data_IF_309253777409
#
_entry.id   IF_309253777409
#
_cell.length_a   1.000
_cell.length_b   1.000
_cell.length_c   1.000
_cell.angle_alpha   90.00
_cell.angle_beta   90.00
_cell.angle_gamma   90.00
#
_symmetry.space_group_name_H-M   'P 1'
#
loop_
_entity.id
_entity.type
_entity.pdbx_description
1 polymer ?
#
# COMPACT_ATOMS: atom_id res chain seq x y z
N UNK A 1 -4.40 31.32 -20.29
CA UNK A 1 -6.15 30.67 -20.92
C UNK A 1 -5.03 29.54 -21.36
N UNK A 2 -3.94 29.68 -21.96
CA UNK A 2 -3.53 27.92 -22.80
C UNK A 2 -3.30 26.75 -21.43
N UNK A 3 -3.04 27.65 -20.02
CA UNK A 3 -2.81 26.30 -18.70
C UNK A 3 -4.09 25.36 -18.94
N UNK A 4 -5.46 26.56 -19.02
CA UNK A 4 -6.80 25.79 -18.61
C UNK A 4 -7.15 24.75 -19.82
N UNK A 5 -6.55 24.76 -20.98
CA UNK A 5 -6.93 24.16 -22.08
C UNK A 5 -5.87 22.68 -21.72
N UNK A 6 -5.14 23.06 -21.57
CA UNK A 6 -3.94 21.66 -21.44
C UNK A 6 -3.84 20.49 -20.43
N UNK A 7 -4.47 21.06 -19.17
CA UNK A 7 -5.21 20.29 -17.92
C UNK A 7 -6.27 19.52 -18.14
N UNK A 8 -7.39 20.12 -18.82
CA UNK A 8 -8.87 19.71 -19.49
C UNK A 8 -8.71 18.50 -20.43
N UNK A 9 -7.39 18.59 -21.51
CA UNK A 9 -7.00 17.87 -22.68
C UNK A 9 -6.08 16.52 -21.72
N UNK A 10 -5.35 16.96 -20.95
CA UNK A 10 -4.70 15.49 -19.85
C UNK A 10 -5.99 15.23 -19.70
N UNK A 11 -6.76 15.62 -18.78
CA UNK A 11 -7.35 14.81 -17.96
C UNK A 11 -8.55 14.60 -18.66
N UNK A 12 -8.74 14.72 -20.15
CA UNK A 12 -9.54 14.10 -20.89
C UNK A 12 -8.94 12.53 -21.82
N UNK A 13 -7.91 13.00 -22.03
CA UNK A 13 -6.94 11.45 -22.32
C UNK A 13 -6.47 10.75 -21.28
N UNK A 14 -6.31 10.69 -20.04
CA UNK A 14 -6.25 10.21 -18.99
C UNK A 14 -7.63 9.43 -18.96
N UNK A 15 -8.58 10.05 -18.69
CA UNK A 15 -9.97 9.70 -18.86
C UNK A 15 -10.26 8.59 -19.87
N UNK A 16 -10.14 8.49 -21.37
CA UNK A 16 -9.59 7.81 -22.44
C UNK A 16 -9.10 6.37 -22.23
N UNK A 17 -7.88 6.71 -21.94
CA UNK A 17 -6.75 5.62 -21.84
C UNK A 17 -7.14 4.29 -20.62
N UNK A 18 -7.38 5.32 -19.16
CA UNK A 18 -8.11 4.19 -18.30
C UNK A 18 -9.01 3.51 -18.45
N UNK A 19 -10.30 4.42 -19.72
CA UNK A 19 -11.52 3.69 -19.67
C UNK A 19 -11.14 2.45 -20.97
N UNK A 20 -10.09 2.50 -21.77
CA UNK A 20 -9.74 1.63 -23.14
C UNK A 20 -9.26 0.22 -22.22
N UNK A 21 -8.75 0.52 -20.85
CA UNK A 21 -7.97 -0.59 -19.85
C UNK A 21 -9.19 -1.76 -19.56
N UNK A 22 -10.03 -0.66 -18.95
CA UNK A 22 -11.12 -1.24 -18.08
C UNK A 22 -12.37 -1.74 -18.72
N UNK A 23 -12.26 -1.57 -20.69
CA UNK A 23 -13.10 -2.09 -21.47
C UNK A 23 -12.41 -3.76 -21.71
N UNK A 24 -10.97 -3.24 -22.20
CA UNK A 24 -10.09 -4.57 -22.59
C UNK A 24 -10.51 -5.65 -20.86
N UNK A 25 -9.89 -5.37 -20.16
CA UNK A 25 -10.39 -6.06 -19.00
C UNK A 25 -11.83 -6.75 -18.45
N UNK A 26 -12.58 -5.71 -18.93
CA UNK A 26 -14.25 -6.18 -19.02
C UNK A 26 -14.20 -7.47 -19.97
N UNK A 27 -13.49 -7.13 -21.17
CA UNK A 27 -13.86 -8.21 -22.14
C UNK A 27 -12.99 -9.45 -22.17
N UNK A 28 -11.60 -9.47 -21.27
CA UNK A 28 -10.64 -10.56 -21.39
C UNK A 28 -11.85 -11.52 -20.08
N UNK A 29 -12.57 -11.34 -19.00
CA UNK A 29 -13.28 -11.65 -18.46
C UNK A 29 -14.25 -12.33 -19.18
N UNK A 30 -15.34 -11.61 -19.84
CA UNK A 30 -16.01 -12.70 -20.81
C UNK A 30 -16.28 -13.33 -21.75
N UNK A 31 -14.79 -13.26 -22.49
CA UNK A 31 -14.10 -14.46 -23.18
C UNK A 31 -13.77 -15.44 -22.38
N UNK A 32 -13.80 -15.84 -20.88
CA UNK A 32 -12.95 -16.73 -20.60
C UNK A 32 -12.00 -16.89 -19.72
N UNK A 33 -11.61 -15.71 -19.52
CA UNK A 33 -10.26 -15.47 -18.93
C UNK A 33 -10.43 -15.63 -17.46
N UNK A 34 -10.07 -15.84 -16.32
CA UNK A 34 -9.90 -16.11 -15.34
C UNK A 34 -9.96 -14.30 -14.57
N UNK A 35 -10.82 -13.80 -13.69
CA UNK A 35 -10.98 -12.79 -13.55
C UNK A 35 -9.51 -12.17 -13.10
N UNK A 36 -8.63 -12.74 -11.62
CA UNK A 36 -7.35 -12.30 -11.66
C UNK A 36 -6.31 -12.39 -12.23
N UNK A 37 -6.29 -13.20 -13.32
CA UNK A 37 -5.50 -12.79 -14.44
C UNK A 37 -6.06 -12.36 -15.09
N UNK A 38 -6.89 -11.39 -15.48
CA UNK A 38 -7.32 -10.12 -16.34
C UNK A 38 -6.92 -9.04 -16.13
N UNK A 39 -7.77 -9.09 -14.17
CA UNK A 39 -7.09 -7.52 -13.40
C UNK A 39 -5.45 -7.89 -13.39
N UNK A 40 -4.77 -8.72 -13.22
CA UNK A 40 -3.04 -8.50 -12.78
C UNK A 40 -2.65 -8.38 -14.74
N UNK A 41 -3.28 -8.61 -15.81
CA UNK A 41 -2.85 -7.92 -17.12
C UNK A 41 -2.79 -6.53 -17.34
N UNK A 42 -4.50 -6.48 -16.79
CA UNK A 42 -5.08 -5.00 -16.89
C UNK A 42 -4.21 -4.10 -16.00
N UNK A 43 -3.86 -4.55 -14.31
CA UNK A 43 -2.76 -3.51 -14.04
C UNK A 43 -1.53 -3.48 -14.38
N UNK A 44 -0.97 -4.57 -15.34
CA UNK A 44 0.31 -4.22 -16.25
C UNK A 44 -0.09 -3.00 -17.45
N UNK A 45 -1.02 -3.11 -18.16
CA UNK A 45 -1.25 -2.33 -18.95
C UNK A 45 -1.63 -0.71 -18.80
N UNK A 46 -1.61 -0.87 -17.31
CA UNK A 46 -2.21 0.53 -16.90
C UNK A 46 -1.25 2.07 -16.50
N UNK A 47 -1.33 2.63 -17.47
CA UNK A 47 0.04 4.08 -17.27
C UNK A 47 -0.31 4.92 -16.36
N UNK A 48 -1.31 5.15 -15.91
CA UNK A 48 -1.65 6.44 -14.90
C UNK A 48 -1.26 6.38 -13.73
N UNK A 49 -0.35 7.17 -13.20
CA UNK A 49 0.15 7.39 -11.71
C UNK A 49 -1.19 7.55 -10.76
N UNK A 50 -1.60 8.30 -11.19
CA UNK A 50 -3.30 9.40 -10.16
C UNK A 50 -4.15 9.70 -11.31
N UNK A 51 -5.60 8.97 -10.89
CA UNK A 51 -6.21 10.24 -10.94
C UNK A 51 -7.73 10.16 -10.57
N UNK A 52 -8.67 11.03 -10.96
CA UNK A 52 -9.98 11.44 -9.78
C UNK A 52 -11.13 10.97 -10.28
N UNK A 53 -11.03 9.95 -9.48
CA UNK A 53 -12.91 8.59 -9.97
C UNK A 53 -13.60 8.82 -8.66
N UNK A 54 -14.98 9.49 -8.97
CA UNK A 54 -15.80 9.34 -8.01
C UNK A 54 -15.54 10.35 -6.60
N UNK A 55 -14.76 11.64 -6.96
CA UNK A 55 -14.47 12.25 -6.38
C UNK A 55 -13.05 12.08 -5.14
N UNK A 56 -12.90 10.62 -5.91
CA UNK A 56 -11.40 10.65 -5.06
C UNK A 56 -10.10 10.32 -5.87
N UNK A 57 -9.13 11.06 -4.81
CA UNK A 57 -7.89 10.78 -5.62
C UNK A 57 -7.38 9.59 -5.41
N UNK A 58 -6.94 8.80 -6.50
CA UNK A 58 -6.48 7.39 -6.90
C UNK A 58 -5.53 7.58 -6.65
N UNK A 59 -3.98 7.81 -6.00
CA UNK A 59 -2.78 7.72 -6.14
C UNK A 59 -2.06 6.06 -5.97
N UNK A 60 -1.55 5.89 -7.71
CA UNK A 60 -1.09 4.03 -7.60
C UNK A 60 0.45 4.65 -7.95
N UNK A 61 0.98 5.63 -8.49
CA UNK A 61 1.90 5.57 -8.39
C UNK A 61 3.28 6.32 -7.60
N UNK A 62 3.79 6.54 -6.60
CA UNK A 62 4.29 7.49 -5.57
C UNK A 62 5.72 7.80 -5.79
N UNK A 63 6.11 9.08 -5.50
CA UNK A 63 7.29 9.30 -6.30
C UNK A 63 8.25 8.72 -7.21
N UNK A 64 7.21 8.40 -8.40
CA UNK A 64 7.43 7.70 -9.84
C UNK A 64 8.43 6.31 -9.89
N UNK A 65 8.25 5.97 -8.18
CA UNK A 65 9.28 4.41 -8.19
C UNK A 65 8.35 3.50 -7.09
N UNK A 66 7.48 4.08 -6.60
CA UNK A 66 6.18 3.34 -6.07
C UNK A 66 5.20 2.90 -6.03
N UNK A 67 4.80 1.37 -6.73
CA UNK A 67 3.80 1.56 -7.19
C UNK A 67 2.58 0.93 -5.92
N UNK A 68 1.34 1.26 -5.66
CA UNK A 68 0.65 0.63 -4.83
C UNK A 68 -0.44 -0.22 -5.63
N UNK A 69 0.01 -1.52 -5.89
CA UNK A 69 -0.99 -2.42 -6.55
C UNK A 69 -2.39 -2.56 -5.99
N UNK A 70 -2.11 -2.18 -4.51
CA UNK A 70 -3.08 -2.51 -4.07
C UNK A 70 -4.58 -1.69 -4.53
N UNK A 71 -4.36 -0.31 -4.25
CA UNK A 71 -4.96 0.86 -5.06
C UNK A 71 -5.63 0.78 -6.05
N UNK A 72 -4.82 0.14 -7.55
CA UNK A 72 -5.19 -0.03 -8.14
C UNK A 72 -6.37 -1.41 -8.51
N UNK A 73 -6.15 -2.34 -7.77
CA UNK A 73 -6.72 -3.52 -8.01
C UNK A 73 -8.34 -3.08 -7.01
N UNK A 74 -8.17 -2.15 -6.04
CA UNK A 74 -9.68 -1.90 -5.48
C UNK A 74 -10.32 -1.08 -7.00
N UNK A 75 -9.70 0.05 -7.37
CA UNK A 75 -10.21 0.85 -8.86
C UNK A 75 -11.10 -0.19 -9.74
N UNK A 76 -10.15 -1.27 -10.46
CA UNK A 76 -10.13 -1.96 -11.37
C UNK A 76 -11.61 -3.26 -10.86
N UNK A 77 -11.46 -3.90 -9.30
CA UNK A 77 -12.45 -4.47 -8.74
C UNK A 77 -13.77 -3.52 -8.96
N UNK A 78 -13.62 -2.61 -8.63
CA UNK A 78 -14.40 -1.35 -8.78
C UNK A 78 -15.47 -1.44 -10.76
N UNK A 79 -14.61 -0.82 -11.11
CA UNK A 79 -15.01 -1.20 -12.11
C UNK A 79 -15.75 -1.91 -13.00
N UNK A 80 -15.34 -3.59 -12.31
CA UNK A 80 -15.90 -4.62 -13.04
C UNK A 80 -16.65 -5.57 -11.88
N UNK A 81 -16.92 -4.74 -10.98
CA UNK A 81 -18.30 -5.61 -10.08
C UNK A 81 -19.23 -6.47 -10.59
N UNK A 82 -19.80 -6.00 -11.06
CA UNK A 82 -20.86 -6.92 -11.84
C UNK A 82 -20.40 -8.20 -12.75
N UNK A 83 -19.09 -8.46 -12.74
CA UNK A 83 -18.74 -9.67 -13.91
C UNK A 83 -17.40 -10.58 -12.72
N UNK A 84 -17.83 -10.20 -11.25
CA UNK A 84 -16.59 -10.35 -10.67
C UNK A 84 -17.44 -11.15 -9.34
N UNK A 85 -16.72 -12.03 -8.66
CA UNK A 85 -17.18 -12.40 -7.41
C UNK A 85 -17.25 -11.86 -5.88
N UNK A 86 -17.84 -10.83 -5.42
CA UNK A 86 -18.08 -9.89 -4.53
C UNK A 86 -17.32 -11.11 -3.34
N UNK A 87 -17.41 -11.99 -2.99
CA UNK A 87 -16.89 -13.01 -1.87
C UNK A 87 -14.95 -13.11 -1.94
N UNK A 88 -15.04 -13.14 -3.44
CA UNK A 88 -13.52 -13.31 -4.24
C UNK A 88 -12.91 -12.14 -3.80
N UNK A 89 -13.68 -11.11 -4.16
CA UNK A 89 -12.90 -9.67 -3.70
C UNK A 89 -12.59 -9.18 -2.70
N UNK A 90 -13.55 -9.40 -1.70
CA UNK A 90 -13.15 -9.10 -0.44
C UNK A 90 -11.87 -9.92 0.10
N UNK A 91 -12.34 -11.33 -0.40
CA UNK A 91 -10.67 -11.91 0.16
C UNK A 91 -9.56 -11.31 -0.14
N UNK A 92 -10.05 -10.76 -1.53
CA UNK A 92 -8.39 -10.06 -2.42
C UNK A 92 -7.83 -8.93 -1.64
N UNK A 93 -9.04 -7.94 -1.30
CA UNK A 93 -8.87 -6.58 -0.82
C UNK A 93 -8.59 -6.70 0.72
N UNK A 94 -9.15 -7.20 1.33
CA UNK A 94 -8.94 -7.35 2.96
C UNK A 94 -8.07 -8.42 3.39
N UNK A 95 -7.80 -9.50 3.17
CA UNK A 95 -7.48 -10.74 3.62
C UNK A 95 -5.91 -10.68 2.97
N UNK A 96 -5.84 -10.60 1.55
CA UNK A 96 -4.37 -10.49 0.27
C UNK A 96 -4.69 -11.70 0.24
N UNK A 97 -5.38 -12.85 -0.07
CA UNK A 97 -5.93 -13.63 -0.41
C UNK A 97 -6.43 -13.72 -1.66
N UNK A 98 -5.69 -14.23 -2.75
CA UNK A 98 -6.32 -14.43 -4.49
C UNK A 98 -6.73 -15.30 -4.54
N UNK A 99 -7.97 -15.39 -5.42
CA UNK A 99 -8.58 -16.63 -5.68
C UNK A 99 -8.00 -17.81 -6.50
N UNK A 100 -6.67 -17.49 -6.59
CA UNK A 100 -5.66 -18.33 -7.89
C UNK A 100 -4.33 -18.21 -7.24
N UNK A 101 -3.49 -19.68 -7.08
CA UNK A 101 -2.37 -19.45 -6.06
C UNK A 101 -1.46 -18.94 -7.15
N UNK A 102 -0.37 -17.97 -7.85
CA UNK A 102 0.35 -17.79 -8.35
C UNK A 102 1.92 -17.98 -8.13
N UNK A 103 2.64 -18.28 -8.53
CA UNK A 103 4.18 -17.92 -8.44
C UNK A 103 4.76 -16.56 -8.52
N UNK A 104 6.12 -16.28 -8.17
CA UNK A 104 6.37 -14.97 -8.14
C UNK A 104 6.57 -14.53 -9.27
N UNK A 105 7.24 -15.37 -10.02
CA UNK A 105 7.08 -15.06 -11.74
C UNK A 105 5.95 -15.12 -12.56
N UNK A 106 5.03 -15.90 -12.30
CA UNK A 106 3.82 -15.95 -13.10
C UNK A 106 3.41 -14.52 -12.72
N UNK A 107 3.39 -13.82 -11.59
CA UNK A 107 2.51 -12.49 -11.04
C UNK A 107 3.62 -11.53 -11.52
N UNK A 108 4.62 -11.38 -11.75
CA UNK A 108 5.45 -10.60 -12.15
C UNK A 108 5.75 -11.04 -14.07
N UNK A 109 5.27 -11.90 -14.17
CA UNK A 109 4.94 -11.51 -16.07
C UNK A 109 3.90 -10.88 -15.93
N UNK A 110 2.34 -10.94 -15.32
CA UNK A 110 1.38 -10.68 -16.13
C UNK A 110 1.37 -9.12 -15.49
N UNK A 111 1.99 -8.45 -14.08
CA UNK A 111 2.45 -6.94 -14.20
C UNK A 111 3.10 -6.66 -14.90
N UNK A 112 4.49 -6.90 -14.76
CA UNK A 112 5.53 -6.17 -15.74
C UNK A 112 7.09 -6.14 -14.98
N UNK A 113 7.84 -6.13 -15.56
CA UNK A 113 9.00 -6.11 -15.05
C UNK A 113 9.35 -4.86 -13.93
N UNK A 114 8.81 -3.54 -14.46
CA UNK A 114 8.92 -2.55 -14.20
C UNK A 114 8.18 -1.96 -12.92
N UNK A 115 6.42 -2.08 -13.41
CA UNK A 115 6.15 -2.42 -12.20
C UNK A 115 6.19 -3.67 -11.03
N UNK A 116 6.53 -4.38 -11.08
CA UNK A 116 6.69 -5.37 -10.13
C UNK A 116 8.59 -4.92 -9.77
N UNK A 117 9.11 -4.35 -10.11
CA UNK A 117 10.24 -3.47 -9.13
C UNK A 117 9.42 -2.50 -8.52
N UNK A 118 8.67 -1.49 -8.86
CA UNK A 118 7.98 -0.53 -8.34
C UNK A 118 6.80 -1.26 -7.06
N UNK A 119 6.17 -2.53 -7.20
CA UNK A 119 5.46 -3.17 -6.39
C UNK A 119 6.46 -3.28 -5.15
N UNK A 120 7.68 -3.55 -5.47
CA UNK A 120 8.29 -4.17 -4.24
C UNK A 120 9.09 -2.98 -3.78
N UNK A 121 9.13 -2.22 -4.82
CA UNK A 121 9.51 -0.74 -3.67
C UNK A 121 8.43 0.12 -2.77
N UNK A 122 7.23 -0.02 -3.19
CA UNK A 122 5.85 0.02 -2.61
C UNK A 122 5.92 -1.02 -1.34
N UNK A 123 5.66 -2.17 -1.38
CA UNK A 123 5.90 -2.69 0.25
C UNK A 123 7.42 -2.87 0.97
N UNK A 124 8.43 -2.40 0.20
CA UNK A 124 9.60 -2.38 1.15
C UNK A 124 9.83 -0.67 1.89
N UNK A 125 9.18 -0.17 0.92
CA UNK A 125 9.71 1.42 1.12
C UNK A 125 8.61 1.79 1.99
N UNK A 126 7.27 1.43 2.08
CA UNK A 126 5.91 1.83 2.40
C UNK A 126 5.65 1.06 3.47
N UNK A 127 5.07 -0.54 3.08
CA UNK A 127 4.37 -1.23 3.93
C UNK A 127 5.34 -1.37 5.40
N UNK A 128 6.54 -1.91 4.82
CA UNK A 128 7.64 -2.58 5.29
C UNK A 128 7.97 -1.56 6.50
N UNK A 129 8.52 0.19 6.01
CA UNK A 129 8.80 0.84 6.77
C UNK A 129 7.09 1.37 7.81
N UNK A 130 6.64 1.07 7.62
CA UNK A 130 5.66 1.80 7.69
C UNK A 130 5.47 0.56 9.59
N UNK A 131 5.43 -0.95 9.23
CA UNK A 131 5.62 -1.92 10.20
C UNK A 131 6.62 -1.69 11.11
N UNK A 132 7.50 -1.51 10.02
CA UNK A 132 8.80 -1.42 10.82
C UNK A 132 8.50 0.06 12.53
N UNK A 133 7.89 1.30 12.04
CA UNK A 133 7.45 2.33 13.25
C UNK A 133 6.67 1.75 14.41
N UNK A 134 5.44 0.90 13.86
CA UNK A 134 4.66 -0.08 14.82
C UNK A 134 5.28 -0.83 15.47
N UNK A 135 6.40 -2.02 14.80
CA UNK A 135 6.94 -2.57 15.80
C UNK A 135 7.74 -2.07 16.86
N UNK A 136 8.39 -0.89 16.58
CA UNK A 136 8.90 -0.11 17.75
C UNK A 136 8.19 0.55 18.16
N UNK A 137 7.24 0.96 17.73
CA UNK A 137 6.04 1.76 19.38
C UNK A 137 5.56 0.80 20.05
N UNK A 138 5.48 -0.69 19.39
CA UNK A 138 4.69 -1.66 20.22
C UNK A 138 6.00 -2.23 21.60
N UNK A 139 7.13 -1.72 20.79
CA UNK A 139 8.17 -2.29 21.78
C UNK A 139 8.29 -1.68 22.81
N UNK A 140 8.23 0.41 22.43
CA UNK A 140 8.35 1.17 23.65
C UNK A 140 6.90 1.15 24.68
N UNK A 141 6.01 0.47 24.28
CA UNK A 141 4.72 0.29 24.60
C UNK A 141 4.66 -1.13 26.12
N UNK A 142 5.69 -2.04 25.86
CA UNK A 142 5.87 -2.62 26.61
C UNK A 142 6.97 -2.29 27.36
N UNK A 143 7.96 -1.83 27.19
CA UNK A 143 9.09 -1.23 28.13
C UNK A 143 8.44 -0.89 29.15
N UNK A 144 7.52 0.22 28.64
CA UNK A 144 7.26 1.33 29.67
C UNK A 144 5.58 0.63 30.68
N UNK A 145 5.15 -0.50 29.95
CA UNK A 145 4.10 -0.95 31.02
C UNK A 145 5.05 -2.13 31.94
N UNK A 146 6.28 -2.49 31.51
CA UNK A 146 7.46 -3.11 32.45
C UNK A 146 7.80 -2.68 33.70
N UNK A 147 7.96 -1.55 32.91
CA UNK A 147 9.01 -0.55 34.26
C UNK A 147 7.76 0.93 35.33
N UNK A 148 6.32 0.43 34.98
CA UNK A 148 5.56 0.65 35.85
C UNK A 148 5.20 2.33 35.33
N UNK A 149 6.21 2.78 34.47
CA UNK A 149 6.16 4.32 33.86
C UNK A 149 4.72 4.44 33.10
N UNK A 150 3.55 4.67 33.49
CA UNK A 150 2.42 4.64 33.08
C UNK A 150 2.06 6.16 32.66
N UNK A 151 2.82 6.56 32.51
CA UNK A 151 2.59 8.20 32.14
C UNK A 151 2.32 8.21 30.50
N UNK A 152 1.67 8.97 30.12
CA UNK A 152 1.00 9.23 28.43
C UNK A 152 2.38 10.05 27.85
N UNK A 153 3.74 9.31 27.53
CA UNK A 153 4.23 9.60 27.00
C UNK A 153 4.29 9.61 25.31
N UNK A 154 4.93 10.42 24.80
CA UNK A 154 4.66 10.42 23.25
C UNK A 154 5.63 8.69 23.05
N UNK A 155 5.25 7.85 22.19
CA UNK A 155 5.33 6.76 21.80
C UNK A 155 6.30 6.53 20.52
N UNK A 156 5.19 7.52 19.46
CA UNK A 156 5.34 7.57 17.94
C UNK A 156 7.08 8.73 18.38
N UNK A 157 6.86 9.55 18.96
CA UNK A 157 8.10 10.56 18.85
C UNK A 157 9.64 9.92 19.28
N UNK A 158 9.52 8.44 20.49
CA UNK A 158 10.25 7.71 20.79
C UNK A 158 10.75 6.97 19.69
N UNK A 159 9.94 5.96 19.08
CA UNK A 159 10.26 5.41 18.32
C UNK A 159 10.90 5.80 16.87
N UNK A 160 10.25 7.15 16.44
CA UNK A 160 10.78 8.07 15.39
C UNK A 160 12.05 7.95 15.50
N UNK A 161 12.83 8.67 16.78
CA UNK A 161 13.62 8.81 17.21
C UNK A 161 14.73 7.74 17.07
N UNK A 162 14.26 6.51 17.76
CA UNK A 162 14.90 4.78 17.66
C UNK A 162 15.52 4.80 16.27
N UNK A 163 14.41 5.12 14.91
CA UNK A 163 14.61 4.44 13.85
C UNK A 163 15.46 5.41 12.98
N UNK A 164 15.57 6.67 13.31
CA UNK A 164 15.76 7.84 12.28
C UNK A 164 16.75 8.46 13.06
N UNK A 165 16.62 9.02 14.27
CA UNK A 165 17.75 9.77 15.30
C UNK A 165 16.90 11.07 15.59
N UNK A 166 15.55 11.49 14.98
CA UNK A 166 15.22 12.42 14.89
C UNK A 166 13.34 12.14 15.38
N UNK A 167 12.52 13.13 16.11
CA UNK A 167 11.60 13.13 15.92
C UNK A 167 10.61 13.27 14.80
N UNK A 168 9.64 13.14 14.99
CA UNK A 168 8.72 13.15 13.80
C UNK A 168 8.08 14.40 13.14
N UNK A 169 8.15 15.30 14.04
CA UNK A 169 8.13 16.81 13.64
C UNK A 169 9.07 17.08 12.72
N UNK A 170 10.34 16.85 13.09
CA UNK A 170 11.89 17.76 12.55
C UNK A 170 11.58 16.64 11.46
N UNK A 171 11.04 15.41 11.14
CA UNK A 171 11.35 14.86 9.62
C UNK A 171 10.41 14.86 8.77
N UNK A 172 9.39 15.08 9.24
CA UNK A 172 8.72 15.90 8.46
C UNK A 172 8.66 17.41 7.54
N UNK A 173 9.04 18.43 8.81
CA UNK A 173 9.31 19.54 8.33
C UNK A 173 10.34 19.42 7.13
N UNK A 174 11.47 18.11 7.31
CA UNK A 174 13.00 18.51 6.30
C UNK A 174 11.83 17.79 4.95
N UNK A 175 11.44 16.88 5.03
CA UNK A 175 10.98 16.11 4.08
C UNK A 175 9.49 17.46 3.08
N UNK A 176 8.96 17.99 4.13
CA UNK A 176 8.27 19.05 2.88
C UNK A 176 9.42 19.91 2.56
N UNK A 177 10.48 20.46 3.37
CA UNK A 177 10.85 21.50 2.87
C UNK A 177 11.91 21.14 1.39
N UNK A 178 12.14 20.14 1.50
CA UNK A 178 12.94 19.30 0.33
C UNK A 178 12.03 19.28 -0.90
N UNK A 179 10.57 18.81 -0.45
CA UNK A 179 9.42 18.64 -1.58
C UNK A 179 8.90 19.79 -2.16
N UNK A 180 8.90 21.03 -1.37
CA UNK A 180 8.61 22.14 -1.34
C UNK A 180 6.99 22.40 -1.36
N UNK A 181 7.05 21.67 -0.46
CA UNK A 181 5.38 21.65 0.47
C UNK A 181 5.35 22.15 1.63
N UNK A 182 3.80 22.84 1.70
CA UNK A 182 3.37 23.76 3.06
C UNK A 182 4.05 23.00 4.41
N UNK A 183 3.89 24.02 4.94
CA UNK A 183 4.07 23.38 6.57
C UNK A 183 2.83 23.91 7.18
N UNK A 184 2.06 22.75 7.22
CA UNK A 184 0.70 22.88 7.13
C UNK A 184 0.67 21.72 8.44
N UNK A 185 -0.39 21.71 9.53
CA UNK A 185 -0.64 20.90 10.87
C UNK A 185 -1.05 19.90 10.52
N UNK A 186 -2.09 19.43 9.33
CA UNK A 186 -2.61 17.99 8.94
C UNK A 186 -1.71 17.94 7.95
N UNK A 187 -1.74 16.37 7.60
CA UNK A 187 -0.87 15.74 6.83
C UNK A 187 -2.00 14.80 5.59
N UNK A 188 -2.19 14.53 5.06
CA UNK A 188 -2.91 14.06 3.45
C UNK A 188 -2.35 12.18 3.49
N UNK A 189 -4.04 11.66 3.54
CA UNK A 189 -3.08 9.77 3.43
C UNK A 189 -1.82 9.97 2.13
N UNK A 190 -2.05 10.74 0.86
CA UNK A 190 -0.93 10.49 0.09
C UNK A 190 0.25 11.02 0.10
N UNK A 191 0.16 12.16 0.75
CA UNK A 191 1.38 12.67 1.73
C UNK A 191 1.60 12.34 2.90
N UNK A 192 1.24 11.22 3.35
CA UNK A 192 1.72 10.70 4.16
C UNK A 192 2.40 9.21 3.78
N UNK A 193 2.18 8.81 3.04
CA UNK A 193 2.53 7.68 2.16
C UNK A 193 4.15 8.15 1.41
N UNK A 194 3.99 9.44 0.75
CA UNK A 194 4.75 9.89 0.41
C UNK A 194 5.80 9.90 1.35
N UNK A 195 5.38 10.45 2.12
CA UNK A 195 6.77 10.73 3.68
C UNK A 195 7.10 9.78 4.00
N UNK A 196 6.25 8.22 4.21
CA UNK A 196 6.62 7.48 4.84
C UNK A 196 8.01 6.85 3.89
N UNK A 197 7.67 6.76 2.53
CA UNK A 197 8.60 6.43 1.04
C UNK A 197 9.85 7.47 1.38
N UNK A 198 10.02 8.47 1.65
CA UNK A 198 10.92 9.68 1.69
C UNK A 198 12.25 8.73 3.47
N UNK A 199 11.25 8.80 4.77
CA UNK A 199 11.75 8.07 5.61
C UNK A 199 12.35 6.68 5.45
N UNK A 200 12.46 5.71 4.51
CA UNK A 200 12.52 4.44 4.14
C UNK A 200 14.05 5.13 2.82
N UNK A 201 13.92 6.10 2.01
CA UNK A 201 15.09 6.34 1.61
C UNK A 201 16.05 6.89 2.64
N UNK A 202 15.33 7.78 3.34
CA UNK A 202 16.68 7.91 4.49
C UNK A 202 17.20 7.27 5.42
N UNK A 203 16.43 6.66 5.43
CA UNK A 203 17.09 5.23 6.54
C UNK A 203 17.98 4.56 5.43
N UNK A 204 17.68 4.22 4.58
CA UNK A 204 19.12 3.59 4.09
C UNK A 204 20.10 4.09 3.29
N UNK A 205 20.10 5.57 4.03
CA UNK A 205 20.91 6.33 3.34
C UNK A 205 22.19 6.98 4.76
N UNK A 206 21.31 6.72 5.70
CA UNK A 206 21.86 6.84 6.79
C UNK A 206 22.47 6.20 7.91
N UNK A 207 21.52 4.96 7.82
CA UNK A 207 22.33 3.82 8.53
C UNK A 207 23.43 2.84 7.74
N UNK A 208 23.81 2.06 8.66
CA UNK A 208 24.97 0.81 8.07
C UNK A 208 24.00 -0.41 7.28
N UNK A 209 24.81 -1.18 6.67
CA UNK A 209 23.93 -1.96 5.83
C UNK A 209 23.48 -3.13 6.87
N UNK A 210 23.72 -3.81 8.46
CA UNK A 210 23.51 -4.27 9.20
C UNK A 210 21.83 -4.12 10.15
N UNK A 211 22.27 -2.28 10.08
CA UNK A 211 20.89 -1.91 10.69
C UNK A 211 19.87 -1.94 9.63
N UNK A 212 19.83 -1.63 8.94
CA UNK A 212 19.20 -2.00 7.36
C UNK A 212 18.34 -2.81 7.68
N UNK A 213 18.98 -3.87 7.40
CA UNK A 213 18.98 -5.43 7.30
C UNK A 213 18.06 -6.31 8.69
N UNK A 214 18.09 -5.17 9.77
CA UNK A 214 17.78 -5.93 11.21
C UNK A 214 16.38 -5.14 11.11
N UNK A 215 16.41 -3.89 10.77
CA UNK A 215 15.49 -2.89 11.17
C UNK A 215 14.29 -3.67 9.70
N UNK A 216 14.76 -3.16 8.14
CA UNK A 216 13.98 -4.62 7.76
C UNK A 216 12.94 -5.50 7.89
N UNK A 217 13.99 -6.50 8.70
CA UNK A 217 13.64 -7.81 9.16
C UNK A 217 12.38 -7.75 10.52
N UNK A 218 12.72 -6.81 11.37
CA UNK A 218 11.74 -6.15 12.51
C UNK A 218 10.35 -5.79 11.72
N UNK A 219 10.07 -4.70 10.84
CA UNK A 219 9.12 -4.89 9.69
C UNK A 219 8.25 -5.90 9.27
N UNK A 220 9.60 -6.88 8.71
CA UNK A 220 8.80 -7.98 8.08
C UNK A 220 7.87 -9.22 9.18
N UNK A 221 8.87 -9.27 10.01
CA UNK A 221 8.26 -10.48 11.41
C UNK A 221 7.01 -9.27 11.87
N UNK A 222 6.75 -8.23 12.38
CA UNK A 222 5.56 -7.86 12.58
C UNK A 222 4.38 -7.72 11.53
N UNK A 223 4.58 -7.54 10.48
CA UNK A 223 3.39 -7.67 9.40
C UNK A 223 3.21 -9.19 9.21
N UNK A 224 3.89 -10.00 9.42
CA UNK A 224 3.69 -11.82 9.39
C UNK A 224 3.04 -11.97 10.82
N UNK A 225 3.11 -11.35 11.78
CA UNK A 225 2.32 -11.41 12.99
C UNK A 225 0.78 -11.04 12.99
N UNK A 226 0.72 -9.77 11.95
CA UNK A 226 -0.75 -9.30 11.96
C UNK A 226 -1.16 -10.50 11.03
N UNK A 227 -0.37 -10.65 10.13
CA UNK A 227 -1.45 -11.44 8.59
C UNK A 227 -1.77 -12.92 9.60
N UNK A 228 -1.33 -13.42 10.55
CA UNK A 228 -1.66 -14.94 11.06
C UNK A 228 -2.62 -14.28 11.74
N UNK A 229 -2.72 -13.31 13.09
CA UNK A 229 -3.98 -13.08 14.06
C UNK A 229 -5.06 -12.65 13.30
N UNK A 230 -4.69 -11.72 11.87
CA UNK A 230 -6.01 -11.22 10.49
C UNK A 230 -6.60 -12.82 10.41
N UNK A 231 -6.02 -13.86 9.89
CA UNK A 231 -6.41 -15.04 9.36
C UNK A 231 -6.72 -16.00 10.23
N UNK A 232 -6.34 -15.73 11.90
CA UNK A 232 -7.05 -16.93 12.86
C UNK A 232 -8.67 -16.13 13.20
N UNK A 233 -8.39 -14.82 13.10
CA UNK A 233 -9.98 -13.76 13.52
C UNK A 233 -10.66 -13.85 12.58
N UNK A 234 -10.70 -14.17 10.97
CA UNK A 234 -11.26 -14.62 9.74
C UNK A 234 -11.38 -15.86 9.62
N UNK A 235 -10.62 -17.11 9.51
CA UNK A 235 -11.41 -18.20 9.82
C UNK A 235 -12.29 -18.66 11.02
N UNK A 236 -12.38 -18.21 12.08
CA UNK A 236 -13.39 -17.97 13.62
C UNK A 236 -14.46 -17.66 13.05
N UNK A 237 -14.96 -16.39 12.67
CA UNK A 237 -16.01 -15.56 11.76
C UNK A 237 -16.26 -16.32 11.05
N UNK A 238 -15.79 -17.56 9.58
CA UNK A 238 -16.48 -18.48 9.06
C UNK A 238 -16.91 -19.69 9.47
N UNK A 239 -16.39 -19.94 9.97
CA UNK A 239 -16.81 -21.03 11.40
C UNK A 239 -17.96 -20.48 12.02
N UNK A 240 -18.47 -19.45 12.71
CA UNK A 240 -19.22 -18.75 13.16
C UNK A 240 -20.93 -18.55 12.34
N UNK A 241 -20.04 -18.55 11.14
CA UNK A 241 -21.45 -18.14 9.73
C UNK A 241 -21.62 -19.25 9.17
N UNK A 242 -20.92 -20.21 8.97
CA UNK A 242 -21.04 -21.85 8.34
C UNK A 242 -22.44 -22.73 9.32
N UNK A 243 -22.17 -22.41 10.62
CA UNK A 243 -22.97 -22.92 11.73
C UNK A 243 -22.12 -24.67 12.06
N UNK A 244 -21.25 -24.54 11.39
CA UNK A 244 -20.53 -25.78 12.18
C UNK A 244 -19.93 -25.86 13.48
N UNK A 245 -21.16 -25.37 14.67
CA UNK A 245 -20.84 -25.92 15.86
C UNK A 245 -20.08 -27.84 16.13
N UNK A 246 -18.99 -27.61 16.19
CA UNK A 246 -17.97 -29.06 16.60
C UNK A 246 -19.10 -29.46 17.73
N UNK A 247 -19.64 -30.75 17.99
CA UNK A 247 -20.50 -31.09 18.62
C UNK A 247 -18.98 -31.65 20.07
#
# INVERSE_FOLDING_TARGET
MVMLNDEILHASLETTESNHVILTFRDDIKSGTHWYIALLNAIGRWEIPEETHNQRLYRYLIADEAFDCMVLTERLCDAAGDLIPENETLELLFYNNPPVELTTDEFKRHIGDLKYHWHLNYYYGITVEEALQYAVEDEIRKERRGSGLYRDKDNTGEAFHRIYGFNRTVMLKRFRKEKSYPQLKSIKLNEMKEFTYWLFKFRLKQSDKARVASDTRKGIDWLQSLNTARQSAHQDRNKFDTGVLDG
#
